data_IF_637136013241
#
_entry.id   IF_637136013241
#
_cell.length_a   1.000
_cell.length_b   1.000
_cell.length_c   1.000
_cell.angle_alpha   90.00
_cell.angle_beta   90.00
_cell.angle_gamma   90.00
#
_symmetry.space_group_name_H-M   'P 1'
#
loop_
_entity.id
_entity.type
_entity.pdbx_description
1 polymer ?
#
# COMPACT_ATOMS: atom_id res chain seq x y z
N UNK A 1 -5.95 0.33 4.97
CA UNK A 1 -6.52 -0.50 6.05
C UNK A 1 -6.13 -1.49 6.84
N UNK A 2 -5.63 -2.73 5.64
CA UNK A 2 -5.19 -3.78 6.02
C UNK A 2 -3.19 -3.43 6.41
N UNK A 3 -2.58 -2.46 5.49
CA UNK A 3 -0.91 -2.42 5.73
C UNK A 3 -0.85 -1.82 7.16
N UNK A 4 -2.08 -0.68 7.51
CA UNK A 4 -1.92 -0.29 8.83
C UNK A 4 -1.98 -1.14 9.82
N UNK A 5 -2.67 -1.91 9.83
CA UNK A 5 -2.68 -3.12 10.78
C UNK A 5 -1.45 -4.33 10.76
N UNK A 6 -0.49 -4.50 10.16
CA UNK A 6 0.09 -4.90 9.85
C UNK A 6 1.15 -4.45 10.52
N UNK A 7 1.05 -2.79 10.26
CA UNK A 7 2.52 -1.72 11.01
C UNK A 7 2.06 -1.96 12.31
N UNK A 8 1.03 -1.49 12.90
CA UNK A 8 0.90 -1.60 14.47
C UNK A 8 1.13 -3.14 15.06
N UNK A 9 1.19 -4.71 14.10
CA UNK A 9 1.58 -5.99 14.63
C UNK A 9 3.36 -5.67 14.96
N UNK A 10 3.54 -5.02 14.31
CA UNK A 10 5.59 -4.50 13.91
C UNK A 10 5.38 -4.05 14.80
N UNK A 11 4.95 -2.65 15.73
CA UNK A 11 4.95 -1.37 16.40
C UNK A 11 5.22 -2.24 17.27
N UNK A 12 4.02 -3.43 17.63
CA UNK A 12 3.65 -4.22 19.29
C UNK A 12 4.94 -5.01 19.27
N UNK A 13 6.14 -5.45 18.85
CA UNK A 13 7.12 -6.01 19.04
C UNK A 13 8.43 -5.27 19.47
N UNK A 14 8.73 -5.52 20.26
CA UNK A 14 9.48 -4.69 21.14
C UNK A 14 10.74 -4.69 20.73
N UNK A 15 11.25 -3.42 20.50
CA UNK A 15 12.48 -2.66 19.50
C UNK A 15 12.79 -3.28 18.16
N UNK A 16 11.47 -3.71 17.60
CA UNK A 16 11.81 -3.80 15.78
C UNK A 16 11.28 -2.68 15.00
N UNK A 17 10.01 -2.24 15.51
CA UNK A 17 9.73 -0.90 14.67
C UNK A 17 9.32 0.19 15.60
N UNK A 18 10.03 1.17 15.25
CA UNK A 18 9.87 2.56 16.28
C UNK A 18 9.43 3.69 15.29
N UNK A 19 8.57 4.52 15.62
CA UNK A 19 8.22 5.75 14.64
C UNK A 19 8.99 6.84 15.55
N UNK A 20 9.54 7.77 14.67
CA UNK A 20 9.94 9.39 15.70
C UNK A 20 9.82 10.32 14.97
N UNK A 21 8.79 11.01 15.62
CA UNK A 21 8.68 12.45 15.24
C UNK A 21 10.07 13.23 14.87
N UNK A 22 9.75 14.03 14.29
CA UNK A 22 10.91 15.05 13.43
C UNK A 22 10.42 16.28 14.11
N UNK A 23 11.42 17.24 14.94
CA UNK A 23 11.71 18.37 15.79
C UNK A 23 10.38 19.42 15.64
N UNK A 24 10.34 19.41 14.13
CA UNK A 24 8.96 20.30 13.50
C UNK A 24 8.07 19.76 13.51
N UNK A 25 7.77 18.78 13.70
CA UNK A 25 5.98 17.35 14.16
C UNK A 25 5.66 17.79 12.57
N UNK A 26 6.67 17.96 11.33
CA UNK A 26 5.87 18.30 9.81
C UNK A 26 6.02 16.48 9.50
N UNK A 27 7.25 15.89 10.13
CA UNK A 27 6.90 14.55 9.46
C UNK A 27 7.40 13.36 10.17
N UNK A 28 7.55 12.71 10.36
CA UNK A 28 8.17 11.25 11.22
C UNK A 28 8.84 9.98 10.57
N UNK A 29 9.80 9.62 11.00
CA UNK A 29 10.76 8.31 10.63
C UNK A 29 10.22 6.48 11.27
N UNK A 30 10.11 5.99 9.90
CA UNK A 30 9.59 4.79 10.55
C UNK A 30 10.96 4.33 10.52
N UNK A 31 11.60 3.77 11.73
CA UNK A 31 12.86 3.09 11.98
C UNK A 31 12.51 1.41 12.10
N UNK A 32 13.15 0.61 11.49
CA UNK A 32 13.59 -1.11 11.50
C UNK A 32 14.49 -1.32 11.82
N UNK A 33 14.56 -2.25 12.81
CA UNK A 33 15.77 -2.55 13.48
C UNK A 33 16.12 -3.96 12.39
N UNK A 34 16.79 -3.97 11.37
CA UNK A 34 16.97 -5.06 11.07
C UNK A 34 17.58 -6.63 11.55
N UNK A 35 18.29 -6.74 12.61
CA UNK A 35 18.50 -7.47 13.12
C UNK A 35 17.71 -8.52 13.75
N UNK A 36 16.27 -7.93 13.80
CA UNK A 36 14.92 -8.15 14.57
C UNK A 36 14.33 -8.92 13.99
N UNK A 37 14.26 -8.65 12.22
CA UNK A 37 13.59 -8.89 11.23
C UNK A 37 12.97 -10.90 11.34
N UNK A 38 14.37 -11.35 11.63
CA UNK A 38 13.86 -12.89 12.00
C UNK A 38 13.01 -13.44 13.34
N UNK A 39 13.84 -13.11 14.44
CA UNK A 39 13.27 -12.78 15.57
C UNK A 39 11.96 -12.54 15.85
N UNK A 40 11.52 -11.30 15.38
CA UNK A 40 11.00 -10.62 16.08
C UNK A 40 9.32 -10.45 14.74
N UNK A 41 10.13 -9.75 13.96
CA UNK A 41 9.29 -9.68 12.63
C UNK A 41 8.63 -10.30 12.09
N UNK A 42 9.14 -11.56 11.14
CA UNK A 42 8.78 -12.97 11.18
C UNK A 42 7.52 -13.85 11.67
N UNK A 43 8.01 -13.96 13.22
CA UNK A 43 7.54 -14.65 14.45
C UNK A 43 5.94 -13.80 14.35
N UNK A 44 5.81 -12.50 14.71
CA UNK A 44 4.63 -11.06 14.55
C UNK A 44 4.03 -11.87 13.27
N UNK A 45 4.45 -11.58 12.14
CA UNK A 45 3.47 -12.10 11.09
C UNK A 45 3.03 -13.49 10.87
N UNK A 46 4.01 -14.43 11.56
CA UNK A 46 3.86 -15.93 11.49
C UNK A 46 2.71 -15.81 12.20
N UNK A 47 2.41 -15.33 13.67
CA UNK A 47 0.54 -15.47 14.68
C UNK A 47 0.17 -14.88 13.82
N UNK A 48 0.03 -13.81 13.01
CA UNK A 48 -0.90 -12.58 12.82
C UNK A 48 -1.81 -13.55 11.42
N UNK A 49 -0.93 -14.07 10.42
CA UNK A 49 -1.37 -14.67 9.20
C UNK A 49 -2.66 -15.77 9.38
N UNK A 50 -2.49 -16.94 10.41
CA UNK A 50 -2.44 -17.97 10.34
C UNK A 50 -4.03 -17.54 11.33
N UNK A 51 -4.10 -16.63 12.30
CA UNK A 51 -4.87 -16.23 13.15
C UNK A 51 -6.58 -15.37 12.21
N UNK A 52 -5.65 -14.91 11.15
CA UNK A 52 -6.64 -14.19 9.70
C UNK A 52 -7.36 -15.35 9.11
N UNK A 53 -6.48 -15.91 8.79
CA UNK A 53 -6.66 -17.21 7.58
C UNK A 53 -7.82 -17.91 8.30
N UNK A 54 -8.00 -18.43 9.48
CA UNK A 54 -8.26 -19.12 10.13
C UNK A 54 -9.73 -18.65 10.41
N UNK A 55 -10.20 -17.49 10.93
CA UNK A 55 -11.26 -16.93 11.04
C UNK A 55 -11.85 -16.90 9.89
N UNK A 56 -11.44 -16.64 8.40
CA UNK A 56 -11.79 -16.10 7.02
C UNK A 56 -12.38 -17.24 6.89
N UNK A 57 -11.32 -18.87 6.96
CA UNK A 57 -12.02 -20.22 6.97
C UNK A 57 -13.18 -20.86 7.56
N UNK A 58 -13.39 -20.56 9.16
CA UNK A 58 -14.20 -21.23 10.01
C UNK A 58 -15.23 -20.06 9.87
N UNK A 59 -15.31 -19.27 9.33
CA UNK A 59 -16.40 -17.95 8.99
C UNK A 59 -16.61 -17.13 10.23
N UNK A 60 -15.68 -17.15 10.96
CA UNK A 60 -15.70 -16.48 12.68
C UNK A 60 -15.75 -15.18 12.57
N UNK A 61 -16.97 -14.40 11.98
CA UNK A 61 -16.87 -12.78 11.62
C UNK A 61 -17.12 -12.08 13.15
N UNK A 62 -17.77 -12.63 14.24
CA UNK A 62 -17.39 -11.96 15.63
C UNK A 62 -16.05 -11.64 16.21
N UNK A 63 -14.93 -12.84 16.27
CA UNK A 63 -13.61 -12.75 16.77
C UNK A 63 -12.82 -12.22 15.38
N UNK A 64 -12.72 -12.12 14.58
CA UNK A 64 -12.58 -11.32 13.18
C UNK A 64 -12.46 -9.80 13.27
N UNK A 65 -14.14 -9.32 13.41
CA UNK A 65 -13.89 -8.31 13.25
C UNK A 65 -13.57 -7.54 14.73
N UNK A 66 -13.65 -7.99 15.74
CA UNK A 66 -13.07 -7.32 17.16
C UNK A 66 -11.39 -7.42 17.20
N UNK A 67 -10.90 -8.41 16.55
CA UNK A 67 -9.46 -8.41 16.61
C UNK A 67 -9.12 -7.63 15.15
N UNK A 68 -9.40 -7.54 13.92
CA UNK A 68 -9.17 -6.96 12.90
C UNK A 68 -9.61 -5.08 12.90
N UNK A 69 -10.74 -4.89 14.05
CA UNK A 69 -11.12 -3.39 14.16
C UNK A 69 -10.29 -3.05 15.02
N UNK A 70 -9.82 -3.79 16.13
CA UNK A 70 -8.86 -3.15 17.00
C UNK A 70 -7.57 -2.50 15.95
N UNK A 71 -7.44 -3.31 15.49
CA UNK A 71 -5.92 -3.54 14.55
C UNK A 71 -6.42 -2.06 13.83
N UNK A 72 -6.68 -1.73 13.19
CA UNK A 72 -7.76 -1.50 11.68
C UNK A 72 -7.96 0.24 12.43
N UNK A 73 -8.31 0.33 13.73
CA UNK A 73 -8.63 1.81 14.21
C UNK A 73 -7.65 2.29 14.66
N UNK A 74 -7.78 3.79 14.31
CA UNK A 74 -6.69 5.08 14.63
C UNK A 74 -7.18 5.54 16.33
N UNK A 75 -6.43 5.08 16.57
CA UNK A 75 -6.72 5.65 18.15
C UNK A 75 -5.92 6.77 18.53
N UNK A 76 -5.30 7.36 19.59
CA UNK A 76 -5.44 8.91 20.03
C UNK A 76 -3.90 8.87 19.24
N UNK A 77 -3.15 7.70 20.04
CA UNK A 77 -2.01 7.65 19.69
C UNK A 77 -1.10 7.64 18.07
N UNK A 78 -1.97 7.45 17.55
CA UNK A 78 -2.15 7.37 15.84
C UNK A 78 -2.49 8.96 15.15
N UNK A 79 -3.10 9.90 15.78
CA UNK A 79 -4.17 10.54 15.35
C UNK A 79 -2.70 11.63 14.61
N UNK A 80 -2.24 12.46 15.35
CA UNK A 80 -1.01 12.99 14.86
C UNK A 80 -0.47 12.07 14.13
N UNK A 81 0.23 10.91 13.44
CA UNK A 81 0.47 10.39 12.47
C UNK A 81 -0.23 10.32 11.21
N UNK A 82 -1.67 10.27 11.44
CA UNK A 82 -2.30 10.64 10.85
C UNK A 82 -2.35 11.82 10.05
N UNK A 83 -2.80 12.67 10.95
CA UNK A 83 -2.18 14.01 10.28
C UNK A 83 -1.71 14.86 9.71
N UNK A 84 -0.16 14.28 9.83
CA UNK A 84 0.87 14.37 8.90
C UNK A 84 0.83 13.41 7.87
N UNK A 85 0.51 12.16 7.70
CA UNK A 85 0.32 11.59 6.69
C UNK A 85 -1.02 12.64 5.36
N UNK A 86 -1.72 12.91 6.06
CA UNK A 86 -2.91 13.73 5.21
C UNK A 86 -2.54 14.81 4.47
N UNK A 87 -1.53 15.42 5.40
CA UNK A 87 -0.92 16.78 5.22
C UNK A 87 0.05 16.35 3.45
N UNK A 88 0.72 15.05 3.44
CA UNK A 88 1.55 15.08 2.19
C UNK A 88 0.48 14.10 1.61
N UNK A 89 0.07 14.53 0.83
CA UNK A 89 -0.94 13.34 -0.30
C UNK A 89 0.35 13.03 -1.16
N UNK A 90 -0.01 11.65 -1.37
CA UNK A 90 0.56 11.09 -2.65
C UNK A 90 0.25 11.68 -3.44
N UNK A 91 1.26 11.93 -4.82
CA UNK A 91 0.66 12.04 -5.87
C UNK A 91 0.46 10.92 -6.52
N UNK A 92 -1.19 10.51 -7.34
CA UNK A 92 -1.51 10.04 -7.69
C UNK A 92 -0.40 9.69 -9.41
N UNK A 93 -0.38 8.36 -9.50
CA UNK A 93 0.12 7.86 -10.83
C UNK A 93 -1.18 7.89 -12.25
N UNK A 94 -0.48 8.56 -13.07
CA UNK A 94 -1.30 8.19 -14.24
C UNK A 94 -0.18 7.61 -14.78
N UNK A 95 -0.94 6.27 -15.50
CA UNK A 95 -0.25 5.21 -16.25
C UNK A 95 -0.53 5.63 -17.78
N UNK A 96 0.62 5.80 -18.22
CA UNK A 96 0.63 5.70 -19.68
C UNK A 96 0.84 4.34 -20.27
N UNK A 97 -0.57 3.95 -21.11
CA UNK A 97 -0.93 2.81 -22.12
C UNK A 97 0.28 2.81 -23.07
N UNK A 98 0.13 1.84 -23.82
CA UNK A 98 0.96 1.64 -25.40
C UNK A 98 -0.39 0.78 -26.06
N UNK A 99 -0.11 1.11 -27.45
CA UNK A 99 -1.43 0.76 -28.51
C UNK A 99 -1.01 -0.80 -28.75
N UNK A 100 -1.67 -1.39 -29.24
CA UNK A 100 -0.78 -2.39 -30.29
C UNK A 100 -2.72 -2.06 -31.60
N UNK A 101 -1.35 -2.39 -32.80
CA UNK A 101 -1.99 -2.38 -34.48
C UNK A 101 -1.72 -3.39 -34.84
N UNK A 102 -2.73 -4.05 -36.03
CA UNK A 102 -1.99 -5.13 -36.55
C UNK A 102 -1.86 -4.45 -37.99
N UNK A 103 -0.47 -4.53 -38.84
CA UNK A 103 0.21 -3.89 -39.46
C UNK A 103 -0.43 -5.01 -40.88
N UNK A 104 0.08 -4.45 -42.09
CA UNK A 104 -0.47 -4.98 -43.33
C UNK A 104 -0.05 -6.34 -43.78
N UNK A 105 0.74 -6.97 -42.95
CA UNK A 105 1.64 -8.22 -43.06
C UNK A 105 1.37 -9.00 -41.88
N UNK A 106 -0.11 -8.93 -41.25
CA UNK A 106 -0.27 -9.65 -39.82
C UNK A 106 0.32 -9.36 -38.83
N UNK A 107 1.45 -8.75 -39.05
CA UNK A 107 2.42 -8.06 -37.87
C UNK A 107 1.67 -7.22 -36.71
N UNK A 108 1.94 -7.57 -35.38
CA UNK A 108 1.13 -6.53 -34.25
C UNK A 108 2.42 -5.64 -33.56
N UNK A 109 2.35 -3.97 -33.89
CA UNK A 109 2.93 -3.30 -33.86
C UNK A 109 2.34 -2.86 -32.38
N UNK A 110 3.64 -2.53 -31.61
CA UNK A 110 3.82 -1.45 -30.40
C UNK A 110 3.93 -0.04 -30.72
N UNK A 111 2.60 1.14 -30.31
CA UNK A 111 3.21 1.96 -30.00
C UNK A 111 3.28 2.43 -28.55
N UNK A 112 4.36 3.37 -28.45
CA UNK A 112 4.84 3.61 -26.89
C UNK A 112 4.45 5.35 -26.91
N UNK A 113 3.79 6.12 -26.12
CA UNK A 113 3.62 7.19 -26.31
C UNK A 113 4.66 7.63 -24.67
N UNK A 114 5.38 9.32 -24.67
CA UNK A 114 5.99 9.88 -23.63
C UNK A 114 5.00 10.11 -22.95
N UNK A 115 6.07 10.06 -21.34
CA UNK A 115 5.50 10.14 -20.00
C UNK A 115 4.94 11.91 -19.50
N UNK A 116 4.47 11.95 -20.74
CA UNK A 116 3.54 13.68 -20.70
C UNK A 116 2.47 13.97 -20.87
N UNK A 117 1.54 14.74 -20.12
CA UNK A 117 -0.01 14.71 -20.28
C UNK A 117 -0.10 14.77 -21.78
N UNK A 118 0.45 15.33 -23.09
CA UNK A 118 0.14 15.39 -24.63
C UNK A 118 0.28 13.64 -24.65
N UNK A 119 1.26 13.03 -24.32
CA UNK A 119 1.61 11.44 -24.16
C UNK A 119 0.37 10.55 -24.25
N UNK A 120 -0.21 11.07 -22.45
CA UNK A 120 -1.51 10.48 -22.33
C UNK A 120 -2.40 10.81 -23.07
N UNK A 121 -2.97 11.98 -23.14
CA UNK A 121 -4.19 12.26 -24.35
C UNK A 121 -3.70 11.72 -25.48
N UNK A 122 -2.93 11.67 -26.09
CA UNK A 122 -2.56 10.88 -27.54
C UNK A 122 -2.72 9.27 -27.07
N UNK A 123 -2.56 8.59 -26.26
CA UNK A 123 -2.94 7.40 -26.09
C UNK A 123 -4.53 7.17 -25.76
N UNK A 124 -4.92 7.62 -25.32
CA UNK A 124 -6.25 7.67 -25.63
C UNK A 124 -6.40 7.94 -26.67
N UNK A 125 -6.56 9.32 -27.37
CA UNK A 125 -7.18 9.62 -28.57
C UNK A 125 -7.17 8.50 -29.58
N UNK A 126 -6.00 8.09 -30.00
CA UNK A 126 -5.54 6.89 -30.66
C UNK A 126 -5.75 4.94 -30.06
N UNK A 127 -6.50 4.83 -29.32
CA UNK A 127 -6.67 4.23 -28.54
C UNK A 127 -8.44 3.76 -29.17
N UNK A 128 -9.39 4.91 -29.64
CA UNK A 128 -10.81 4.92 -29.40
C UNK A 128 -11.07 5.33 -31.06
N UNK A 129 -10.08 5.60 -31.93
CA UNK A 129 -10.16 5.95 -33.33
C UNK A 129 -11.25 5.07 -34.12
N UNK A 130 -12.41 4.98 -32.96
CA UNK A 130 -13.48 4.21 -34.23
C UNK A 130 -15.00 4.22 -32.96
N UNK A 131 -15.22 5.74 -33.47
CA UNK A 131 -16.60 5.99 -33.22
C UNK A 131 -16.65 7.01 -34.43
#
# INVERSE_FOLDING_TARGET
RGYFAVLKVLVSQQGFVGLTKSEDSKSFTVQLDRSKTESHGRKAVEQFLPELHMWRCTGDVEAASERYGSLTTVDEDWLEFRDIVMNRPARPWAFIQGSTSVGENEEIGLKEYPETPEGLIQSWAERFESF
#
